data_IF_653801164137
#
_entry.id   IF_653801164137
#
_cell.length_a   1.000
_cell.length_b   1.000
_cell.length_c   1.000
_cell.angle_alpha   90.00
_cell.angle_beta   90.00
_cell.angle_gamma   90.00
#
_symmetry.space_group_name_H-M   'P 1'
#
loop_
_entity.id
_entity.type
_entity.pdbx_description
1 polymer ?
#
# COMPACT_ATOMS: atom_id res chain seq x y z
N UNK A 1 13.57 -17.31 9.39
CA UNK A 1 13.01 -15.40 8.76
C UNK A 1 11.83 -15.44 7.90
N UNK A 2 10.70 -15.19 9.07
CA UNK A 2 9.35 -15.35 8.85
C UNK A 2 8.78 -14.24 7.54
N UNK A 3 8.86 -14.56 6.50
CA UNK A 3 8.18 -13.46 5.05
C UNK A 3 7.20 -13.05 5.91
N UNK A 4 7.05 -11.91 6.73
CA UNK A 4 6.22 -11.14 7.42
C UNK A 4 4.66 -10.97 6.55
N UNK A 5 3.93 -11.40 7.27
CA UNK A 5 2.55 -11.51 7.01
C UNK A 5 1.70 -10.39 6.82
N UNK A 6 1.89 -9.85 4.96
CA UNK A 6 1.54 -9.14 4.90
C UNK A 6 -0.17 -9.37 4.78
N UNK A 7 -1.02 -8.17 5.01
CA UNK A 7 -2.44 -8.64 5.22
C UNK A 7 -2.75 -7.44 3.97
N UNK A 8 -3.87 -7.59 3.94
CA UNK A 8 -5.04 -7.14 3.41
C UNK A 8 -5.13 -5.56 4.14
N UNK A 9 -4.97 -4.12 3.45
CA UNK A 9 -4.77 -3.09 4.03
C UNK A 9 -3.49 -2.78 4.42
N UNK A 10 -2.76 -3.07 4.14
CA UNK A 10 -0.94 -2.89 4.68
C UNK A 10 -0.41 -1.80 3.51
N UNK A 11 0.31 -0.85 3.96
CA UNK A 11 0.81 0.18 3.20
C UNK A 11 2.00 -0.99 2.68
N UNK A 12 2.87 -0.61 1.60
CA UNK A 12 3.87 -1.50 1.24
C UNK A 12 4.30 -0.77 0.43
N UNK A 13 5.97 -0.76 0.05
CA UNK A 13 6.82 -0.21 -0.73
C UNK A 13 7.18 -1.40 -1.88
N UNK A 14 6.92 -0.79 -3.19
CA UNK A 14 7.24 -1.64 -4.10
C UNK A 14 9.02 -1.95 -3.96
N UNK A 15 10.07 -2.93 -3.67
CA UNK A 15 11.15 -2.97 -3.58
C UNK A 15 12.19 -2.78 -5.32
N UNK A 16 11.40 -3.52 -6.04
CA UNK A 16 11.90 -3.75 -7.54
C UNK A 16 11.06 -3.18 -8.74
N UNK A 17 11.80 -2.67 -9.79
CA UNK A 17 11.13 -2.73 -11.16
C UNK A 17 10.48 -1.46 -11.42
N UNK A 18 9.77 -1.15 -12.39
CA UNK A 18 9.11 -0.14 -12.75
C UNK A 18 8.76 1.06 -11.81
N UNK A 19 7.88 0.86 -10.86
CA UNK A 19 7.66 1.34 -9.41
C UNK A 19 8.17 1.04 -8.04
N UNK A 20 9.50 1.05 -8.30
CA UNK A 20 10.35 1.50 -7.29
C UNK A 20 10.46 2.60 -6.30
N UNK A 21 10.08 2.15 -5.29
CA UNK A 21 10.62 3.56 -4.29
C UNK A 21 8.80 4.31 -3.82
N UNK A 22 7.82 3.67 -4.85
CA UNK A 22 6.50 4.16 -4.45
C UNK A 22 5.51 2.92 -3.38
N UNK A 23 4.95 3.67 -2.30
CA UNK A 23 4.08 3.24 -1.93
C UNK A 23 2.36 2.76 -2.23
N UNK A 24 2.10 1.57 -1.73
CA UNK A 24 0.37 0.96 -2.44
C UNK A 24 0.15 0.25 -1.31
N UNK A 25 -1.27 0.42 -1.00
CA UNK A 25 -1.93 -0.53 -0.12
C UNK A 25 -2.22 -1.45 -1.05
N UNK A 26 -2.11 -3.05 -0.19
CA UNK A 26 -2.56 -4.70 -0.34
C UNK A 26 -4.08 -4.35 -0.60
N UNK A 27 -4.73 -4.83 -1.56
CA UNK A 27 -5.99 -5.01 -2.14
C UNK A 27 -6.36 -6.17 -1.73
N UNK A 28 -5.60 -7.57 -2.24
CA UNK A 28 -5.99 -8.76 -1.62
C UNK A 28 -5.04 -9.14 -2.02
N UNK A 29 -4.32 -10.38 -1.59
CA UNK A 29 -3.06 -11.09 -1.18
C UNK A 29 -3.43 -12.47 -1.41
N UNK A 30 -2.57 -13.36 -2.19
CA UNK A 30 -2.69 -14.72 -2.57
C UNK A 30 -1.00 -14.90 -1.85
N UNK A 31 -0.76 -16.54 -1.85
CA UNK A 31 0.19 -17.26 -1.72
C UNK A 31 1.77 -17.10 -2.26
N UNK A 32 1.85 -16.30 -3.45
CA UNK A 32 2.91 -15.79 -4.28
C UNK A 32 3.21 -14.42 -4.14
N UNK A 33 1.71 -13.97 -4.94
CA UNK A 33 1.17 -12.78 -5.57
C UNK A 33 0.83 -11.94 -4.35
N UNK A 34 1.11 -10.49 -4.56
CA UNK A 34 -0.26 -9.11 -3.79
C UNK A 34 -0.73 -8.21 -5.15
N UNK A 35 -1.87 -7.63 -4.86
CA UNK A 35 -2.71 -6.87 -5.74
C UNK A 35 -2.49 -5.75 -4.87
N UNK A 36 -1.42 -4.64 -5.62
CA UNK A 36 -1.34 -3.37 -5.30
C UNK A 36 -2.04 -1.96 -6.14
N UNK A 37 -2.65 -1.24 -4.96
CA UNK A 37 -3.34 -0.34 -5.46
C UNK A 37 -2.51 1.11 -4.99
N UNK A 38 -2.83 2.41 -5.78
CA UNK A 38 -2.34 3.26 -5.52
C UNK A 38 -3.56 4.82 -5.37
N UNK A 39 -4.07 4.14 -6.13
CA UNK A 39 -5.41 5.13 -6.50
C UNK A 39 -5.45 6.00 -7.60
N UNK A 40 -4.26 6.42 -8.11
CA UNK A 40 -3.66 7.40 -9.14
C UNK A 40 -3.27 6.39 -10.20
N UNK A 41 -2.29 6.00 -10.28
CA UNK A 41 -1.46 4.94 -11.48
C UNK A 41 -2.09 3.77 -11.46
N UNK A 42 -2.18 3.10 -10.00
CA UNK A 42 -3.25 1.80 -10.63
C UNK A 42 -4.34 1.99 -9.31
N UNK A 43 -5.25 1.61 -10.56
CA UNK A 43 -6.73 2.02 -9.45
C UNK A 43 -7.10 0.70 -8.79
N UNK A 44 -7.98 0.59 -8.38
CA UNK A 44 -9.30 -0.63 -7.35
C UNK A 44 -8.98 -1.77 -8.54
N UNK A 45 -10.09 -0.79 -9.77
CA UNK A 45 -9.79 -1.79 -10.93
C UNK A 45 -9.27 -2.29 -11.78
N UNK A 46 -7.99 -1.99 -11.61
CA UNK A 46 -6.87 -2.62 -12.37
C UNK A 46 -5.54 -2.53 -11.64
N UNK A 47 -5.54 -3.57 -10.70
CA UNK A 47 -4.78 -3.28 -9.50
C UNK A 47 -3.68 -4.45 -10.37
N UNK A 48 -2.30 -3.41 -9.21
CA UNK A 48 -0.81 -4.25 -9.87
C UNK A 48 -0.73 -5.91 -9.42
N UNK A 49 -0.57 -6.52 -9.88
CA UNK A 49 -0.07 -7.69 -9.81
C UNK A 49 1.63 -7.97 -9.50
N UNK A 50 1.82 -7.94 -8.22
CA UNK A 50 3.27 -8.19 -8.13
C UNK A 50 3.28 -8.96 -6.71
N UNK A 51 4.48 -9.88 -7.39
CA UNK A 51 4.89 -11.03 -6.58
C UNK A 51 5.88 -10.68 -4.65
N UNK A 52 5.03 -11.44 -3.73
CA UNK A 52 5.47 -10.92 -2.38
C UNK A 52 7.05 -10.26 -2.08
N UNK A 53 8.29 -11.22 -2.85
CA UNK A 53 9.62 -10.83 -2.64
C UNK A 53 9.98 -9.51 -3.23
N UNK A 54 9.21 -9.03 -3.78
CA UNK A 54 9.41 -7.64 -4.43
C UNK A 54 8.53 -6.43 -3.91
N UNK A 55 8.20 -7.53 -2.24
CA UNK A 55 7.54 -6.13 -1.62
C UNK A 55 8.19 -6.03 -0.30
N UNK A 56 7.83 -4.49 0.53
CA UNK A 56 8.42 -4.64 1.49
C UNK A 56 7.08 -4.33 2.14
N UNK A 57 6.90 -4.74 3.36
CA UNK A 57 6.20 -4.34 4.68
C UNK A 57 6.36 -2.63 5.12
N UNK A 58 5.82 -2.11 4.74
CA UNK A 58 6.31 -0.68 5.45
C UNK A 58 5.66 -0.22 6.80
N UNK A 59 4.08 -0.06 6.75
CA UNK A 59 3.07 0.26 8.10
C UNK A 59 2.05 -0.63 7.94
N UNK A 60 1.11 -1.03 9.27
CA UNK A 60 -0.03 -1.05 8.91
C UNK A 60 -0.98 0.32 8.81
N UNK A 61 -2.18 0.13 8.19
CA UNK A 61 -2.94 1.06 7.85
C UNK A 61 -4.17 0.94 8.67
N UNK A 62 -4.76 2.00 10.09
CA UNK A 62 -5.94 1.70 10.34
C UNK A 62 -6.76 2.51 10.22
N UNK A 63 -6.80 3.09 8.76
CA UNK A 63 -7.65 4.52 8.47
C UNK A 63 -9.31 3.83 7.99
N UNK A 64 -10.08 4.90 7.99
CA UNK A 64 -11.69 3.92 7.44
C UNK A 64 -11.29 3.00 5.97
N UNK A 65 -10.23 3.33 5.47
CA UNK A 65 -10.07 3.07 3.84
C UNK A 65 -9.66 1.37 4.21
N UNK A 66 -8.40 1.65 5.12
CA UNK A 66 -8.01 0.13 5.50
C UNK A 66 -9.08 -1.46 6.30
N UNK A 67 -10.16 -0.58 6.89
CA UNK A 67 -11.47 -1.31 7.56
C UNK A 67 -11.81 -1.72 6.05
N UNK A 68 -12.39 -0.83 5.63
CA UNK A 68 -13.16 -1.14 4.28
C UNK A 68 -12.48 -2.40 3.87
N UNK A 69 -11.57 -2.17 3.34
CA UNK A 69 -10.52 -3.51 2.75
C UNK A 69 -10.65 -4.63 3.38
N UNK A 70 -10.38 -4.27 4.72
CA UNK A 70 -10.65 -6.29 5.95
C UNK A 70 -11.90 -6.30 5.42
N UNK A 71 -12.93 -5.66 5.58
CA UNK A 71 -14.50 -6.03 5.27
C UNK A 71 -14.67 -6.15 3.58
N UNK A 72 -13.66 -6.50 3.13
CA UNK A 72 -14.15 -6.64 1.75
C UNK A 72 -15.24 -5.56 0.75
N UNK A 73 -15.40 -4.31 1.38
CA UNK A 73 -16.13 -3.34 0.44
C UNK A 73 -15.34 -2.48 -0.34
N UNK A 74 -16.20 -2.08 -1.16
CA UNK A 74 -15.57 -1.29 -2.55
C UNK A 74 -14.96 -0.04 -1.66
N UNK A 75 -13.81 -0.06 -1.91
CA UNK A 75 -12.63 1.09 -1.83
C UNK A 75 -12.63 2.17 -3.49
N UNK A 76 -12.84 3.50 -3.11
CA UNK A 76 -13.12 4.20 -4.11
C UNK A 76 -11.63 4.83 -4.60
N UNK A 77 -10.73 5.35 -5.61
CA UNK A 77 -9.48 6.05 -5.69
C UNK A 77 -9.46 6.78 -5.11
N UNK A 78 -10.73 7.81 -4.70
CA UNK A 78 -9.91 9.36 -4.02
C UNK A 78 -9.79 8.83 -2.64
N UNK A 79 -10.31 7.61 -2.02
CA UNK A 79 -9.70 7.37 -0.43
C UNK A 79 -8.49 6.62 -0.61
N UNK A 80 -7.87 5.90 -1.18
CA UNK A 80 -6.64 5.48 -1.53
C UNK A 80 -5.65 6.72 -1.70
N UNK A 81 -5.90 7.75 -2.54
CA UNK A 81 -5.08 8.61 -2.35
C UNK A 81 -5.17 9.37 -1.58
N UNK A 82 -6.31 9.80 -0.68
CA UNK A 82 -6.37 10.49 0.05
C UNK A 82 -5.42 9.96 1.32
N UNK A 83 -5.99 8.32 1.96
CA UNK A 83 -4.81 7.68 3.23
C UNK A 83 -3.58 7.57 2.94
N UNK A 84 -3.26 7.28 1.23
CA UNK A 84 -1.66 7.46 0.91
C UNK A 84 -1.10 8.68 0.61
N UNK A 85 -1.67 10.15 1.08
CA UNK A 85 -1.32 11.34 0.95
C UNK A 85 -1.03 11.34 2.41
N UNK A 86 -2.19 11.27 3.67
CA UNK A 86 -2.32 11.32 5.07
C UNK A 86 -0.78 10.44 5.25
N UNK A 87 -0.82 9.48 5.17
CA UNK A 87 0.57 8.46 5.60
C UNK A 87 2.17 9.34 4.86
N UNK A 88 2.07 10.05 4.03
CA UNK A 88 3.24 10.65 2.98
C UNK A 88 3.43 11.74 3.85
N UNK A 89 2.27 12.42 4.40
CA UNK A 89 2.49 13.97 4.96
C UNK A 89 2.80 13.04 6.81
N UNK A 90 2.68 12.20 7.57
CA UNK A 90 2.82 12.22 8.55
C UNK A 90 4.58 11.87 8.42
N UNK A 91 4.67 10.71 7.28
CA UNK A 91 6.34 10.61 7.57
C UNK A 91 7.50 11.18 6.85
N UNK A 92 6.81 12.41 6.25
CA UNK A 92 7.29 13.55 5.65
C UNK A 92 7.90 14.72 7.02
N UNK A 93 6.56 14.38 7.56
CA UNK A 93 7.28 15.30 9.08
C UNK A 93 8.19 15.09 9.71
N UNK A 94 9.06 13.70 9.42
CA UNK A 94 10.28 13.19 10.20
C UNK A 94 11.65 13.47 8.86
N UNK A 95 11.37 14.16 7.84
CA UNK A 95 12.42 14.38 6.81
C UNK A 95 12.63 16.00 6.67
N UNK A 96 12.48 16.84 7.41
CA UNK A 96 13.33 18.17 7.39
C UNK A 96 13.68 18.28 8.88
N UNK A 97 14.66 17.94 9.38
CA UNK A 97 15.81 18.62 9.62
C UNK A 97 17.14 18.29 9.00
N UNK A 98 17.70 18.95 8.56
CA UNK A 98 19.72 19.55 8.25
C UNK A 98 19.54 20.84 8.24
N UNK A 99 19.66 21.28 9.29
CA UNK A 99 20.40 22.50 9.73
C UNK A 99 21.85 22.33 9.74
#
# INVERSE_FOLDING_TARGET
MEVSDIEISDIVVSVSGRDSGKHFFVVSRDDIYAMLCDGKSRRVENPKRKKIKHIRFESKSDCRTALKLKNGAKVTNSEIRRALAEYQTENRGEKEVCK
#
